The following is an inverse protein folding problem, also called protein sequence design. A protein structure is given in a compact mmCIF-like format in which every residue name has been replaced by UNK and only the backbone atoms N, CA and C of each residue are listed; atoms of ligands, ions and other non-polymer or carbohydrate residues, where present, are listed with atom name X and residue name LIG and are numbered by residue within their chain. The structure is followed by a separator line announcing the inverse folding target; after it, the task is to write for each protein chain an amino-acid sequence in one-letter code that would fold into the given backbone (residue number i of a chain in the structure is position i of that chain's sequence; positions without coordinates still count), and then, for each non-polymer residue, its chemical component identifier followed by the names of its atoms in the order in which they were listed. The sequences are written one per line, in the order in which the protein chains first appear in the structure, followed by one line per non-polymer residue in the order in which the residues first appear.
data_IF_631087838278
#
_entry.id   IF_631087838278
#
_cell.length_a   1.000
_cell.length_b   1.000
_cell.length_c   1.000
_cell.angle_alpha   90.00
_cell.angle_beta   90.00
_cell.angle_gamma   90.00
#
_symmetry.space_group_name_H-M   'P 1'
#
loop_
_entity.id
_entity.type
_entity.pdbx_description
1 polymer ?
#
# COMPACT_ATOMS: atom_id res chain seq x y z
N UNK A 1 -5.62 41.58 -43.58
CA UNK A 1 -6.19 41.47 -42.32
C UNK A 1 -6.94 40.16 -42.61
N UNK A 2 -6.87 39.04 -41.72
CA UNK A 2 -7.50 37.52 -41.64
C UNK A 2 -8.72 37.94 -41.03
N UNK A 3 -10.10 37.42 -42.07
CA UNK A 3 -11.15 37.13 -41.65
C UNK A 3 -11.49 36.99 -40.23
N UNK A 4 -12.76 37.40 -39.32
CA UNK A 4 -12.33 36.78 -37.96
C UNK A 4 -13.45 35.26 -38.12
N UNK A 5 -13.41 34.72 -37.36
CA UNK A 5 -13.93 33.29 -37.23
C UNK A 5 -15.39 33.74 -37.09
N UNK A 6 -16.08 33.14 -38.09
CA UNK A 6 -17.76 33.49 -37.47
C UNK A 6 -18.26 31.46 -37.41
N UNK A 7 -18.86 31.21 -36.96
CA UNK A 7 -19.40 29.59 -37.23
C UNK A 7 -21.10 29.91 -36.98
N UNK A 8 -21.81 29.27 -37.40
CA UNK A 8 -23.32 29.08 -37.68
C UNK A 8 -23.74 28.43 -36.31
N UNK A 9 -24.42 28.81 -34.91
CA UNK A 9 -24.76 27.93 -33.79
C UNK A 9 -25.79 27.79 -33.72
N UNK A 10 -27.08 28.26 -35.16
CA UNK A 10 -28.27 27.80 -34.90
C UNK A 10 -28.69 26.68 -35.40
N UNK A 11 -27.74 26.40 -36.69
CA UNK A 11 -28.27 25.17 -37.19
C UNK A 11 -27.96 24.04 -36.16
N UNK A 12 -27.08 24.14 -34.88
CA UNK A 12 -26.98 22.86 -34.36
C UNK A 12 -27.75 21.84 -33.22
N UNK A 13 -27.95 21.05 -33.93
CA UNK A 13 -29.08 19.77 -33.06
C UNK A 13 -28.27 19.01 -32.12
N UNK A 14 -29.20 18.98 -31.11
CA UNK A 14 -28.61 18.22 -29.80
C UNK A 14 -28.81 16.73 -30.25
N UNK A 15 -27.96 15.79 -30.06
CA UNK A 15 -27.91 14.53 -30.03
C UNK A 15 -27.75 14.14 -28.77
N UNK A 16 -28.29 13.53 -28.21
CA UNK A 16 -27.65 12.29 -26.96
C UNK A 16 -26.37 11.43 -27.43
N UNK A 17 -25.56 11.60 -26.29
CA UNK A 17 -24.31 10.77 -26.93
C UNK A 17 -24.48 9.57 -26.45
N UNK A 18 -24.04 8.56 -27.50
CA UNK A 18 -24.21 7.10 -27.04
C UNK A 18 -23.12 6.65 -26.00
N UNK A 19 -24.01 5.78 -25.25
CA UNK A 19 -23.74 5.91 -23.91
C UNK A 19 -23.26 4.04 -23.67
N UNK A 20 -23.43 3.30 -25.24
CA UNK A 20 -23.08 2.34 -25.49
C UNK A 20 -21.73 1.71 -25.19
N UNK A 21 -21.66 0.53 -24.31
CA UNK A 21 -20.20 0.20 -23.45
C UNK A 21 -19.15 0.09 -25.22
N UNK A 22 -19.25 -0.15 -26.35
CA UNK A 22 -18.75 -0.55 -27.61
C UNK A 22 -18.17 1.22 -28.05
N UNK A 23 -19.48 1.63 -27.74
CA UNK A 23 -19.09 3.47 -27.87
C UNK A 23 -18.08 4.24 -27.57
N UNK A 24 -18.37 3.78 -26.14
CA UNK A 24 -17.34 4.27 -25.19
C UNK A 24 -15.60 3.50 -25.47
N UNK A 25 -15.54 2.60 -25.45
CA UNK A 25 -14.34 2.13 -25.75
C UNK A 25 -13.42 2.36 -27.15
N UNK A 26 -14.58 2.57 -28.22
CA UNK A 26 -13.80 3.10 -29.23
C UNK A 26 -13.58 4.20 -29.00
N UNK A 27 -14.41 5.33 -28.30
CA UNK A 27 -13.87 6.88 -28.43
C UNK A 27 -12.76 6.68 -27.37
N UNK A 28 -12.30 5.62 -26.20
CA UNK A 28 -11.72 5.53 -25.44
C UNK A 28 -10.43 5.32 -26.18
N UNK A 29 -10.00 4.76 -27.43
CA UNK A 29 -9.02 4.07 -27.94
C UNK A 29 -8.64 5.17 -28.75
N UNK A 30 -9.46 5.69 -29.35
CA UNK A 30 -9.44 7.28 -30.46
C UNK A 30 -8.50 7.91 -29.22
N UNK A 31 -8.85 8.40 -28.36
CA UNK A 31 -8.38 9.25 -27.19
C UNK A 31 -7.09 9.17 -27.28
N UNK A 32 -6.64 7.57 -26.67
CA UNK A 32 -5.58 7.19 -26.41
C UNK A 32 -4.62 7.30 -27.78
N UNK A 33 -4.98 7.12 -29.17
CA UNK A 33 -3.87 7.66 -30.44
C UNK A 33 -3.58 8.67 -30.55
N UNK A 34 -4.45 9.61 -29.81
CA UNK A 34 -4.46 11.27 -29.84
C UNK A 34 -3.55 11.63 -28.42
N UNK A 35 -2.72 10.59 -27.32
CA UNK A 35 -2.34 11.30 -26.74
C UNK A 35 -3.40 11.76 -25.41
N UNK A 36 -4.93 11.34 -25.49
CA UNK A 36 -5.33 11.44 -24.58
C UNK A 36 -5.31 10.67 -23.49
N UNK A 37 -5.12 10.75 -22.32
CA UNK A 37 -4.63 9.75 -21.02
C UNK A 37 -5.81 9.97 -20.24
N UNK A 38 -6.36 8.59 -19.47
CA UNK A 38 -7.32 8.76 -18.61
C UNK A 38 -6.91 9.35 -17.12
N UNK A 39 -7.69 10.50 -16.74
CA UNK A 39 -6.90 11.05 -15.01
C UNK A 39 -7.15 10.24 -13.85
N UNK A 40 -8.39 9.26 -14.11
CA UNK A 40 -8.79 8.93 -13.26
C UNK A 40 -7.55 7.87 -12.48
N UNK A 41 -7.75 7.79 -10.94
CA UNK A 41 -6.73 7.18 -10.37
C UNK A 41 -6.47 5.74 -10.14
N UNK A 42 -5.76 5.34 -11.95
CA UNK A 42 -5.32 3.99 -10.96
C UNK A 42 -4.96 3.66 -10.51
N UNK A 43 -5.56 2.58 -8.83
CA UNK A 43 -5.05 2.12 -7.96
C UNK A 43 -3.60 1.74 -8.15
N UNK A 44 -2.88 2.17 -7.30
CA UNK A 44 -0.93 1.38 -7.31
C UNK A 44 -1.23 0.20 -6.45
N UNK A 45 -1.44 -1.51 -7.24
CA UNK A 45 -1.25 -2.52 -6.22
C UNK A 45 -0.36 -2.22 -5.15
N UNK A 46 -0.98 -2.15 -4.13
CA UNK A 46 -0.34 -2.31 -2.69
C UNK A 46 0.54 -3.37 -2.87
N UNK A 47 1.94 -2.76 -1.72
CA UNK A 47 3.18 -3.62 -1.47
C UNK A 47 2.49 -5.58 -1.36
N UNK A 48 3.02 -6.67 -2.33
CA UNK A 48 2.60 -7.40 -1.69
C UNK A 48 3.13 -8.18 -0.28
N UNK A 49 2.49 -8.79 -0.26
CA UNK A 49 2.42 -9.36 1.55
C UNK A 49 3.65 -10.50 1.52
N UNK A 50 4.50 -9.73 3.09
CA UNK A 50 5.98 -10.70 2.87
C UNK A 50 5.67 -12.03 3.07
N UNK A 51 6.34 -12.48 2.91
CA UNK A 51 6.64 -13.96 3.14
C UNK A 51 6.45 -14.37 4.85
N UNK A 52 5.96 -15.14 5.63
CA UNK A 52 5.48 -14.80 6.89
C UNK A 52 6.45 -15.94 7.66
N UNK A 53 7.58 -15.94 6.80
CA UNK A 53 8.47 -16.41 7.65
C UNK A 53 8.75 -16.47 9.22
N UNK A 54 7.92 -17.60 9.68
CA UNK A 54 8.40 -17.53 11.46
C UNK A 54 7.89 -16.24 12.54
N UNK A 55 7.34 -15.30 11.73
CA UNK A 55 6.57 -14.14 12.44
C UNK A 55 5.85 -14.48 12.92
N UNK A 56 5.46 -14.91 14.43
CA UNK A 56 4.84 -14.44 15.67
C UNK A 56 4.13 -13.80 15.27
N UNK A 57 3.56 -12.90 15.50
CA UNK A 57 2.56 -12.35 16.03
C UNK A 57 2.83 -11.66 17.42
N UNK A 58 3.69 -10.42 17.72
CA UNK A 58 3.68 -9.66 18.99
C UNK A 58 2.40 -9.79 19.88
N UNK A 59 1.04 -10.07 19.50
CA UNK A 59 0.31 -11.09 20.02
C UNK A 59 0.16 -12.33 20.37
N UNK A 60 1.22 -13.24 20.35
CA UNK A 60 1.01 -14.70 20.61
C UNK A 60 1.28 -14.77 22.25
N UNK A 61 2.41 -13.69 22.41
CA UNK A 61 2.35 -13.77 23.94
C UNK A 61 2.60 -12.45 24.91
N UNK A 62 1.23 -11.71 24.85
CA UNK A 62 1.34 -10.31 25.52
C UNK A 62 2.25 -9.98 26.75
N UNK A 63 1.54 -11.26 27.68
CA UNK A 63 1.71 -10.98 28.70
C UNK A 63 3.28 -10.87 29.06
N UNK A 64 4.56 -11.43 28.15
CA UNK A 64 5.63 -11.80 28.53
C UNK A 64 6.11 -10.35 27.98
N UNK A 65 5.56 -9.87 27.27
CA UNK A 65 6.16 -8.20 26.72
C UNK A 65 5.97 -7.58 27.98
N UNK A 66 5.07 -7.46 28.40
CA UNK A 66 4.40 -6.50 29.70
C UNK A 66 5.33 -6.85 31.03
N UNK A 67 5.16 -7.96 31.23
CA UNK A 67 6.55 -8.97 32.26
C UNK A 67 8.01 -8.39 31.99
N UNK A 68 8.38 -8.49 30.74
CA UNK A 68 9.62 -8.02 30.60
C UNK A 68 9.78 -6.70 30.41
N UNK A 69 8.82 -5.72 30.16
CA UNK A 69 8.71 -4.13 30.32
C UNK A 69 8.64 -3.34 31.64
N UNK A 70 7.61 -4.40 32.76
CA UNK A 70 8.19 -4.19 33.91
C UNK A 70 9.03 -4.14 34.97
N UNK A 71 10.12 -5.52 34.08
CA UNK A 71 11.23 -5.90 34.86
C UNK A 71 12.36 -4.68 34.36
N UNK A 72 12.37 -4.61 33.07
CA UNK A 72 13.31 -3.89 32.94
C UNK A 72 13.02 -2.53 33.33
N UNK A 73 11.94 -1.62 33.77
CA UNK A 73 11.60 -0.78 34.57
C UNK A 73 12.68 -0.77 35.90
N UNK A 74 11.80 -2.09 36.59
CA UNK A 74 12.29 -2.22 38.21
C UNK A 74 14.04 -2.10 37.90
N UNK A 75 14.76 -2.78 37.01
CA UNK A 75 16.01 -2.60 36.87
C UNK A 75 16.29 -1.12 36.78
N UNK A 76 15.90 -0.49 36.11
CA UNK A 76 16.28 0.92 35.41
C UNK A 76 17.25 0.51 33.79
N UNK A 77 16.72 -0.35 33.42
CA UNK A 77 17.36 -1.20 32.48
C UNK A 77 16.46 -0.87 30.97
N UNK A 78 17.00 -1.01 29.77
CA UNK A 78 16.15 -0.93 28.28
C UNK A 78 15.35 -2.86 28.49
N UNK A 79 14.76 -2.79 27.90
CA UNK A 79 13.90 -4.22 27.90
C UNK A 79 15.32 -4.87 26.78
N UNK A 80 15.94 -4.56 25.84
CA UNK A 80 16.70 -4.92 25.12
C UNK A 80 18.30 -5.68 25.92
N UNK A 81 18.16 -5.02 27.47
CA UNK A 81 19.49 -5.61 27.98
C UNK A 81 18.81 -6.86 28.19
N UNK A 82 17.49 -7.16 28.59
CA UNK A 82 17.06 -8.56 29.33
C UNK A 82 16.89 -9.42 28.01
N UNK A 83 16.83 -9.13 26.95
CA UNK A 83 16.48 -9.81 25.67
C UNK A 83 18.09 -10.06 25.62
N UNK A 84 19.12 -9.54 25.32
CA UNK A 84 20.69 -10.34 25.51
C UNK A 84 20.95 -11.01 26.72
N UNK A 85 20.55 -10.62 28.10
CA UNK A 85 20.71 -11.67 29.40
C UNK A 85 20.04 -13.08 28.90
N UNK A 86 18.78 -12.67 28.30
CA UNK A 86 17.87 -14.09 27.72
C UNK A 86 18.80 -15.06 26.68
N UNK A 87 19.46 -14.52 26.14
CA UNK A 87 19.96 -15.07 24.67
C UNK A 87 21.29 -15.67 25.21
N UNK A 88 22.15 -14.87 26.20
CA UNK A 88 23.20 -15.76 26.49
C UNK A 88 22.92 -16.49 27.40
N UNK A 89 22.10 -16.73 28.18
CA UNK A 89 21.29 -17.93 28.96
C UNK A 89 21.03 -19.05 27.99
N UNK A 90 20.11 -18.83 26.98
CA UNK A 90 20.29 -19.69 26.43
C UNK A 90 21.00 -20.21 25.17
N UNK A 91 22.06 -19.30 24.66
CA UNK A 91 23.41 -19.74 24.11
C UNK A 91 23.97 -20.92 25.35
N UNK A 92 24.37 -20.36 26.36
CA UNK A 92 24.93 -21.32 27.66
C UNK A 92 24.57 -22.41 27.96
N UNK A 93 22.90 -22.61 27.76
CA UNK A 93 22.44 -23.93 28.26
C UNK A 93 22.43 -24.95 26.91
N UNK A 94 22.39 -24.41 25.34
CA UNK A 94 22.81 -25.00 24.39
C UNK A 94 24.18 -25.93 24.46
N UNK A 95 24.86 -24.82 25.06
CA UNK A 95 26.89 -25.76 24.48
C UNK A 95 26.88 -26.37 25.90
N UNK A 96 25.86 -26.75 26.63
CA UNK A 96 25.89 -27.45 27.71
C UNK A 96 25.38 -28.84 27.57
N UNK A 97 24.43 -28.86 26.68
CA UNK A 97 23.68 -29.66 25.89
C UNK A 97 24.26 -31.20 24.90
N UNK A 98 25.03 -30.43 24.23
CA UNK A 98 25.93 -30.63 23.06
C UNK A 98 27.02 -31.06 23.34
#
# INVERSE_FOLDING_TARGET
MSKPFSIDVGGLRSRAKDAGTDAVAKADAAGEVHGFHPREPRGRPGRKPSPRTGQVHAKVLPHVSEEIAEEAQRRGVTQGVLIEEAWALYCARQSREG
#
